data_IF_957597294237
#
_entry.id   IF_957597294237
#
_cell.length_a   1.000
_cell.length_b   1.000
_cell.length_c   1.000
_cell.angle_alpha   90.00
_cell.angle_beta   90.00
_cell.angle_gamma   90.00
#
_symmetry.space_group_name_H-M   'P 1'
#
loop_
_entity.id
_entity.type
_entity.pdbx_description
1 polymer ?
#
# COMPACT_ATOMS: atom_id res chain seq x y z
N UNK A 1 27.23 62.00 30.83
CA UNK A 1 25.74 61.72 30.16
C UNK A 1 26.59 61.40 28.48
N UNK A 2 26.76 60.27 28.24
CA UNK A 2 26.42 59.00 28.47
C UNK A 2 27.20 58.03 27.68
N UNK A 3 26.98 56.70 28.22
CA UNK A 3 27.60 55.80 27.08
C UNK A 3 26.41 54.82 26.07
N UNK A 4 26.84 54.62 25.12
CA UNK A 4 25.84 53.53 24.35
C UNK A 4 27.05 52.31 24.01
N UNK A 5 26.55 51.65 24.50
CA UNK A 5 26.73 50.38 24.05
C UNK A 5 25.98 49.11 23.16
N UNK A 6 26.30 49.33 21.81
CA UNK A 6 25.81 48.64 20.97
C UNK A 6 26.37 47.13 21.50
N UNK A 7 25.50 45.96 21.48
CA UNK A 7 25.34 44.76 21.69
C UNK A 7 25.16 44.55 20.24
N UNK A 8 26.63 42.89 20.36
CA UNK A 8 26.35 42.11 19.01
C UNK A 8 25.08 41.09 19.12
N UNK A 9 24.59 41.33 18.17
CA UNK A 9 23.29 40.25 17.65
C UNK A 9 24.30 39.27 16.81
N UNK A 10 25.09 37.94 17.94
CA UNK A 10 25.18 36.77 17.09
C UNK A 10 24.39 36.32 16.24
N UNK A 11 24.87 35.74 14.72
CA UNK A 11 23.92 35.05 13.55
C UNK A 11 24.05 33.81 14.15
N UNK A 12 23.16 33.41 14.82
CA UNK A 12 22.87 31.78 14.85
C UNK A 12 20.92 31.31 14.69
N UNK A 13 21.96 30.62 12.94
CA UNK A 13 20.48 30.66 12.54
C UNK A 13 21.10 29.73 11.44
N UNK A 14 21.85 28.48 11.63
CA UNK A 14 21.59 27.20 10.96
C UNK A 14 20.74 26.85 11.23
N UNK A 15 19.48 26.74 10.44
CA UNK A 15 18.40 25.50 10.46
C UNK A 15 18.86 24.87 9.34
N UNK A 16 19.36 23.87 9.22
CA UNK A 16 19.53 22.86 9.18
C UNK A 16 18.36 21.73 9.19
N UNK A 17 17.35 22.07 8.24
CA UNK A 17 16.32 21.00 7.94
C UNK A 17 17.24 19.94 7.76
N UNK A 18 17.40 18.85 8.19
CA UNK A 18 17.58 17.30 7.63
C UNK A 18 16.72 17.50 6.57
N UNK A 19 17.38 17.31 5.20
CA UNK A 19 16.82 16.58 3.87
C UNK A 19 16.67 15.07 4.86
N UNK A 20 15.39 14.66 4.93
CA UNK A 20 15.30 13.00 5.60
C UNK A 20 15.22 12.62 3.95
N UNK A 21 16.05 11.48 3.99
CA UNK A 21 15.87 11.03 2.74
C UNK A 21 14.87 10.30 2.09
N UNK A 22 14.17 10.76 1.33
CA UNK A 22 12.88 10.12 0.90
C UNK A 22 13.36 8.90 0.57
N UNK A 23 12.53 7.96 1.22
CA UNK A 23 12.84 6.21 0.92
C UNK A 23 12.17 5.93 -0.35
N UNK A 24 13.30 5.49 -1.03
CA UNK A 24 13.22 4.42 -2.29
C UNK A 24 12.57 3.52 -3.00
N UNK A 25 11.32 3.59 -3.07
CA UNK A 25 10.73 1.97 -3.00
C UNK A 25 11.40 1.10 -4.04
N UNK A 26 11.68 2.02 -5.18
CA UNK A 26 11.80 0.68 -6.05
C UNK A 26 13.52 -0.08 -5.56
N UNK A 27 14.31 0.99 -4.62
CA UNK A 27 15.42 -0.18 -4.34
C UNK A 27 15.36 -0.47 -3.23
N UNK A 28 14.55 -1.07 -2.54
CA UNK A 28 14.17 -1.50 -1.55
C UNK A 28 13.22 -2.69 -1.34
N UNK A 29 11.99 -2.60 -3.08
CA UNK A 29 11.43 -3.83 -2.65
C UNK A 29 11.41 -3.99 -4.47
N UNK A 30 11.07 -5.22 -4.03
CA UNK A 30 10.72 -6.38 -4.91
C UNK A 30 9.57 -5.83 -5.41
N UNK A 31 8.44 -5.94 -6.71
CA UNK A 31 7.18 -5.96 -7.42
C UNK A 31 6.73 -7.42 -7.98
N UNK A 32 5.34 -7.84 -7.66
CA UNK A 32 5.22 -8.78 -8.51
C UNK A 32 3.21 -9.10 -8.64
N UNK A 33 3.11 -9.29 -9.67
CA UNK A 33 1.67 -9.05 -9.99
C UNK A 33 1.01 -10.06 -10.40
N UNK A 34 -0.29 -11.11 -9.62
CA UNK A 34 -0.79 -12.47 -9.43
C UNK A 34 -2.08 -12.02 -9.79
N UNK A 35 -2.58 -13.28 -10.83
CA UNK A 35 -4.45 -13.42 -10.26
C UNK A 35 -4.80 -14.11 -9.48
N UNK A 36 -5.15 -13.82 -8.30
CA UNK A 36 -5.51 -14.79 -7.08
C UNK A 36 -6.59 -15.64 -8.08
N UNK A 37 -7.02 -16.75 -7.55
CA UNK A 37 -8.70 -17.59 -7.73
C UNK A 37 -9.80 -17.43 -6.63
N UNK A 38 -10.47 -16.66 -6.36
CA UNK A 38 -11.70 -16.55 -5.35
C UNK A 38 -12.40 -18.25 -5.68
N UNK A 39 -13.17 -18.25 -4.39
CA UNK A 39 -14.01 -19.16 -4.10
C UNK A 39 -14.99 -20.27 -5.64
N UNK A 40 -14.97 -19.01 -6.28
CA UNK A 40 -16.09 -18.89 -7.87
C UNK A 40 -15.18 -19.11 -8.66
N UNK A 41 -14.19 -19.44 -8.76
CA UNK A 41 -13.68 -19.29 -9.76
C UNK A 41 -13.05 -17.31 -10.72
N UNK A 42 -13.46 -16.83 -9.97
CA UNK A 42 -13.13 -15.40 -10.55
C UNK A 42 -11.95 -15.19 -10.01
N UNK A 43 -10.76 -14.05 -10.87
CA UNK A 43 -9.47 -14.01 -10.65
C UNK A 43 -9.25 -12.36 -10.11
N UNK A 44 -8.78 -12.32 -8.94
CA UNK A 44 -8.54 -10.55 -8.72
C UNK A 44 -7.13 -10.41 -8.98
N UNK A 45 -7.00 -9.61 -9.45
CA UNK A 45 -5.54 -8.64 -9.14
C UNK A 45 -4.81 -8.25 -8.21
N UNK A 46 -3.84 -9.21 -8.17
CA UNK A 46 -3.20 -8.21 -7.06
C UNK A 46 -1.63 -7.96 -7.18
N UNK A 47 -1.35 -6.80 -6.83
CA UNK A 47 0.14 -6.53 -6.91
C UNK A 47 0.75 -6.69 -5.22
N UNK A 48 1.66 -7.34 -5.24
CA UNK A 48 2.52 -7.76 -4.04
C UNK A 48 3.83 -6.97 -4.32
N UNK A 49 4.20 -6.18 -3.14
CA UNK A 49 5.56 -5.40 -2.64
C UNK A 49 6.00 -5.88 -1.54
N UNK A 50 7.45 -7.14 -1.70
CA UNK A 50 7.92 -7.51 -0.80
C UNK A 50 9.68 -6.91 -0.25
N UNK A 51 9.26 -6.65 1.00
CA UNK A 51 11.11 -6.15 1.07
C UNK A 51 12.18 -7.01 0.64
N UNK A 52 13.31 -6.33 -0.10
CA UNK A 52 14.30 -6.91 -0.68
C UNK A 52 15.19 -7.12 0.65
N UNK A 53 14.90 -8.58 1.19
CA UNK A 53 16.04 -9.29 2.27
C UNK A 53 15.72 -10.70 2.29
N UNK A 54 16.57 -10.65 3.14
CA UNK A 54 17.45 -12.32 3.48
C UNK A 54 16.04 -12.97 3.74
N UNK A 55 14.79 -13.13 3.75
CA UNK A 55 13.90 -14.04 3.70
C UNK A 55 13.21 -13.72 5.39
N UNK A 56 13.23 -12.35 5.95
CA UNK A 56 12.78 -12.49 7.18
C UNK A 56 10.91 -12.53 7.32
N UNK A 57 10.42 -12.77 7.80
CA UNK A 57 8.82 -12.67 7.97
C UNK A 57 8.85 -11.55 8.20
N UNK A 58 7.48 -10.52 7.42
CA UNK A 58 7.22 -9.41 7.38
C UNK A 58 5.67 -9.08 7.66
N UNK A 59 5.26 -8.50 8.56
CA UNK A 59 3.69 -8.24 9.13
C UNK A 59 3.34 -7.99 7.14
N UNK A 60 1.92 -8.29 6.84
CA UNK A 60 1.01 -8.16 5.76
C UNK A 60 -0.26 -6.94 6.03
N UNK A 61 -0.02 -6.10 5.10
CA UNK A 61 -0.84 -5.28 4.62
C UNK A 61 -1.25 -5.21 3.23
N UNK A 62 -2.72 -5.74 3.61
CA UNK A 62 -3.63 -5.73 2.81
C UNK A 62 -4.06 -4.59 2.64
N UNK A 63 -4.41 -4.04 1.13
CA UNK A 63 -5.25 -2.82 0.95
C UNK A 63 -6.18 -3.57 -0.82
N UNK A 64 -7.49 -3.26 -0.35
CA UNK A 64 -8.17 -3.75 -1.66
C UNK A 64 -9.15 -2.66 -2.17
N UNK A 65 -9.27 -2.23 -2.93
CA UNK A 65 -9.21 -1.02 -3.44
C UNK A 65 -11.13 -0.98 -4.98
N UNK A 66 -11.86 -0.33 -5.30
CA UNK A 66 -12.29 -0.27 -6.27
C UNK A 66 -11.91 0.95 -6.91
N UNK A 67 -10.67 1.81 -6.39
CA UNK A 67 -10.19 2.62 -7.44
C UNK A 67 -8.79 2.71 -7.86
N UNK A 68 -8.48 1.18 -7.97
CA UNK A 68 -7.09 1.21 -8.99
C UNK A 68 -6.11 1.32 -7.84
N UNK A 69 -5.41 -0.22 -8.58
CA UNK A 69 -3.90 -0.16 -7.49
C UNK A 69 -3.13 -0.15 -8.50
N UNK A 70 -3.00 0.86 -9.39
CA UNK A 70 -1.86 1.06 -10.49
C UNK A 70 -0.58 1.74 -9.30
N UNK A 71 0.67 2.16 -9.91
CA UNK A 71 0.42 2.11 -11.64
C UNK A 71 1.05 0.57 -11.91
N UNK A 72 0.03 0.15 -12.84
CA UNK A 72 0.74 -1.78 -13.69
C UNK A 72 1.76 -1.69 -13.95
N UNK A 73 2.13 -3.17 -13.88
CA UNK A 73 3.52 -3.56 -15.00
C UNK A 73 4.43 -3.58 -13.66
N UNK A 74 5.29 -4.63 -13.85
CA UNK A 74 6.56 -5.37 -12.97
C UNK A 74 7.38 -4.33 -12.75
N UNK A 75 7.36 -3.22 -13.52
CA UNK A 75 8.61 -2.33 -13.19
C UNK A 75 8.22 -1.08 -12.89
N UNK A 76 7.36 -0.48 -12.76
CA UNK A 76 6.11 0.96 -12.34
C UNK A 76 6.34 0.29 -10.86
N UNK A 77 6.85 1.30 -10.60
CA UNK A 77 6.48 1.40 -8.84
C UNK A 77 5.87 2.84 -8.37
N UNK A 78 5.02 2.72 -7.38
CA UNK A 78 4.68 4.37 -6.48
C UNK A 78 5.54 4.51 -6.10
N UNK A 79 5.32 6.13 -5.54
CA UNK A 79 6.56 6.85 -4.85
C UNK A 79 6.20 6.02 -3.30
N UNK A 80 5.49 5.94 -3.42
CA UNK A 80 5.24 5.49 -1.94
C UNK A 80 3.82 4.18 -1.65
N UNK A 81 4.46 3.97 -0.37
CA UNK A 81 3.70 2.24 0.15
C UNK A 81 3.11 2.93 1.19
N UNK A 82 1.62 2.23 1.88
CA UNK A 82 0.94 2.19 2.71
C UNK A 82 0.24 3.16 3.16
N UNK A 83 -0.75 3.35 3.79
CA UNK A 83 -1.58 4.86 4.34
C UNK A 83 -0.83 5.72 4.79
N UNK A 84 0.73 5.36 5.32
CA UNK A 84 1.67 6.41 5.92
C UNK A 84 3.21 5.96 5.39
N UNK A 85 3.75 7.22 5.30
CA UNK A 85 5.25 6.87 4.57
C UNK A 85 6.47 5.69 5.52
N UNK A 86 5.85 5.77 6.72
CA UNK A 86 6.79 4.86 7.56
C UNK A 86 6.44 3.37 7.64
N UNK A 87 6.07 2.79 7.03
CA UNK A 87 5.59 1.33 7.33
C UNK A 87 6.30 0.98 6.35
N UNK A 88 7.00 1.68 5.40
CA UNK A 88 7.94 1.01 3.95
C UNK A 88 9.26 0.91 4.78
N UNK A 89 9.54 1.81 5.75
CA UNK A 89 11.01 1.73 6.28
C UNK A 89 10.59 0.77 7.53
N UNK A 90 9.91 0.53 8.00
CA UNK A 90 9.89 -0.80 8.82
C UNK A 90 9.45 -1.94 8.41
N UNK A 91 9.63 -2.52 6.98
CA UNK A 91 9.62 -3.60 6.69
C UNK A 91 7.98 -4.37 6.56
N UNK A 92 7.20 -3.44 6.32
CA UNK A 92 5.97 -4.06 5.65
C UNK A 92 5.70 -4.34 4.59
N UNK A 93 5.30 -5.86 4.22
CA UNK A 93 4.77 -6.43 3.33
C UNK A 93 3.78 -5.98 2.52
N UNK A 94 3.32 -5.14 1.28
CA UNK A 94 1.93 -4.60 0.99
C UNK A 94 1.04 -5.41 0.04
N UNK A 95 0.34 -5.69 -0.05
CA UNK A 95 -0.41 -6.49 -1.09
C UNK A 95 -1.50 -5.40 -1.64
N UNK A 96 -1.76 -4.63 -2.69
CA UNK A 96 -2.52 -4.16 -3.42
C UNK A 96 -3.36 -4.74 -4.10
N UNK A 97 -4.98 -4.90 -4.24
CA UNK A 97 -5.85 -5.77 -4.81
C UNK A 97 -6.99 -5.14 -5.52
N UNK A 98 -7.42 -5.07 -6.79
CA UNK A 98 -8.02 -4.86 -7.27
C UNK A 98 -9.46 -5.09 -7.16
N UNK A 99 -10.68 -4.75 -6.53
CA UNK A 99 -11.87 -5.52 -5.97
C UNK A 99 -12.65 -6.29 -7.39
N UNK A 100 -12.80 -6.97 -6.98
CA UNK A 100 -13.82 -7.85 -7.86
C UNK A 100 -14.60 -6.77 -9.24
N UNK A 101 -14.69 -7.13 -10.56
CA UNK A 101 -15.22 -6.49 -11.17
C UNK A 101 -14.75 -4.80 -11.73
N UNK A 102 -13.19 -4.54 -11.17
CA UNK A 102 -12.81 -3.11 -11.40
C UNK A 102 -11.53 -3.77 -11.72
N UNK A 103 -10.44 -2.44 -12.70
CA UNK A 103 -9.73 -2.77 -13.16
C UNK A 103 -9.06 -4.37 -14.18
N UNK A 104 -8.15 -4.30 -13.29
CA UNK A 104 -7.89 -5.82 -13.93
C UNK A 104 -8.34 -6.99 -13.02
N UNK A 105 -8.89 -6.82 -12.63
CA UNK A 105 -9.91 -7.75 -11.62
C UNK A 105 -10.95 -8.67 -12.24
N UNK A 106 -11.35 -9.79 -12.47
CA UNK A 106 -12.49 -10.56 -13.39
C UNK A 106 -13.81 -10.57 -12.61
N UNK A 107 -15.28 -10.75 -13.18
CA UNK A 107 -16.33 -10.97 -12.45
C UNK A 107 -16.96 -9.28 -12.74
N UNK A 108 -17.95 -9.56 -12.13
CA UNK A 108 -18.92 -7.98 -11.92
C UNK A 108 -19.11 -7.09 -10.91
N UNK A 109 -18.76 -6.08 -11.10
CA UNK A 109 -18.48 -4.48 -10.21
C UNK A 109 -19.96 -4.07 -9.32
N UNK A 110 -20.23 -4.50 -7.86
CA UNK A 110 -21.60 -4.38 -7.30
C UNK A 110 -20.91 -3.30 -6.15
N UNK A 111 -22.02 -2.05 -6.11
CA UNK A 111 -21.73 -1.12 -5.23
C UNK A 111 -22.15 -1.38 -3.92
N UNK A 112 -21.63 -1.43 -3.10
CA UNK A 112 -22.12 -2.13 -1.47
C UNK A 112 -22.29 -3.18 -1.45
N UNK A 113 -22.07 -4.34 -2.45
CA UNK A 113 -22.78 -5.56 -2.19
C UNK A 113 -23.00 -6.14 -1.07
N UNK A 114 -24.52 -6.51 -1.15
CA UNK A 114 -24.53 -6.87 0.71
C UNK A 114 -23.69 -8.08 1.41
N UNK A 115 -22.95 -8.27 2.18
CA UNK A 115 -22.72 -9.58 3.28
C UNK A 115 -23.48 -11.00 2.62
N UNK A 116 -22.58 -11.78 2.46
CA UNK A 116 -24.04 -12.99 2.57
C UNK A 116 -24.60 -13.39 3.88
N UNK A 117 -25.77 -13.60 3.62
CA UNK A 117 -26.54 -14.62 4.87
C UNK A 117 -25.36 -16.14 5.13
N UNK A 118 -25.39 -15.79 6.45
CA UNK A 118 -24.91 -16.94 6.67
C UNK A 118 -25.96 -18.32 6.50
N UNK A 119 -26.99 -18.49 5.94
CA UNK A 119 -28.04 -19.53 5.49
C UNK A 119 -28.15 -19.57 4.28
N UNK A 120 -27.39 -18.27 3.40
CA UNK A 120 -26.99 -18.82 2.10
C UNK A 120 -26.29 -19.48 1.13
N UNK A 121 -26.57 -19.99 0.12
CA UNK A 121 -25.67 -21.35 0.02
C UNK A 121 -24.65 -21.04 -1.36
N UNK A 122 -23.44 -21.83 -0.88
CA UNK A 122 -22.19 -21.53 -0.92
C UNK A 122 -21.59 -20.82 -2.27
N UNK A 123 -22.34 -20.36 -2.92
CA UNK A 123 -21.72 -19.62 -4.45
C UNK A 123 -21.55 -18.40 -4.50
N UNK A 124 -22.45 -17.73 -3.24
CA UNK A 124 -22.22 -16.34 -3.17
C UNK A 124 -20.88 -15.85 -2.27
N UNK A 125 -21.01 -14.77 -3.12
CA UNK A 125 -19.33 -13.78 -3.08
C UNK A 125 -19.81 -12.48 -2.28
N UNK A 126 -18.82 -11.90 -1.38
CA UNK A 126 -18.76 -10.50 -1.14
C UNK A 126 -17.36 -10.22 -0.87
N UNK A 127 -17.11 -8.96 -0.36
CA UNK A 127 -15.72 -8.46 0.24
C UNK A 127 -15.58 -8.94 0.85
N UNK A 128 -16.10 -9.49 1.79
CA UNK A 128 -15.39 -10.41 2.94
C UNK A 128 -14.83 -11.81 2.55
N UNK A 129 -15.56 -12.53 1.67
CA UNK A 129 -15.19 -13.66 0.87
C UNK A 129 -14.38 -13.64 -0.08
N UNK A 130 -14.38 -12.19 -0.67
CA UNK A 130 -12.81 -11.86 -1.34
C UNK A 130 -11.87 -12.12 -0.57
N UNK A 131 -11.72 -10.87 0.86
CA UNK A 131 -10.86 -11.12 1.73
C UNK A 131 -10.35 -12.23 2.14
N UNK A 132 -11.47 -13.10 2.73
CA UNK A 132 -11.00 -14.36 2.78
C UNK A 132 -10.31 -15.31 2.00
N UNK A 133 -10.62 -15.28 0.61
CA UNK A 133 -10.18 -16.40 -0.46
C UNK A 133 -8.57 -15.63 -0.85
N UNK A 134 -8.27 -14.38 -0.64
CA UNK A 134 -7.17 -13.81 -0.96
C UNK A 134 -6.08 -14.18 0.07
N UNK A 135 -6.07 -14.39 1.09
CA UNK A 135 -5.34 -14.82 2.39
C UNK A 135 -5.13 -16.10 2.49
#
# INVERSE_FOLDING_TARGET
MGWWLTMSIGWCGFSARAQELEFDVKQHYTKSQHMVPMRDGTKLFTTVYQPVDNGRRHPVMLFRTPYSTGPYGEDQFPKKLGPSIEFAPDGFLFVYQDVRGKFRSEGEFVVMKPLRSPSGGGDQTDESTDTYDTI
#
